data_IF_618988662606
#
_entry.id   IF_618988662606
#
_cell.length_a   1.000
_cell.length_b   1.000
_cell.length_c   1.000
_cell.angle_alpha   90.00
_cell.angle_beta   90.00
_cell.angle_gamma   90.00
#
_symmetry.space_group_name_H-M   'P 1'
#
loop_
_entity.id
_entity.type
_entity.pdbx_description
1 polymer ?
#
# COMPACT_ATOMS: atom_id res chain seq x y z
N UNK A 1 -1.86 14.66 5.27
CA UNK A 1 -1.47 13.26 5.75
C UNK A 1 -2.80 12.52 4.93
N UNK A 2 -4.13 13.63 4.72
CA UNK A 2 -5.30 12.86 3.68
C UNK A 2 -4.44 12.84 2.23
N UNK A 3 -4.43 13.67 1.75
CA UNK A 3 -3.62 14.05 0.68
C UNK A 3 -2.53 13.10 0.04
N UNK A 4 -1.56 12.62 0.87
CA UNK A 4 -0.42 11.42 0.94
C UNK A 4 -1.15 10.21 0.57
N UNK A 5 -2.19 9.81 1.77
CA UNK A 5 -2.77 8.43 1.45
C UNK A 5 -3.76 8.53 0.36
N UNK A 6 -4.50 10.15 -0.23
CA UNK A 6 -4.77 9.82 -1.89
C UNK A 6 -3.99 9.67 -2.67
N UNK A 7 -2.75 9.96 -2.71
CA UNK A 7 -1.25 10.05 -3.53
C UNK A 7 -1.16 8.18 -3.91
N UNK A 8 -0.85 7.57 -2.64
CA UNK A 8 -0.52 6.16 -2.32
C UNK A 8 -1.58 5.39 -2.74
N UNK A 9 -2.81 5.65 -3.14
CA UNK A 9 -4.06 4.69 -3.42
C UNK A 9 -4.03 5.09 -5.15
N UNK A 10 -4.37 5.92 -5.72
CA UNK A 10 -3.91 6.58 -7.10
C UNK A 10 -3.01 6.07 -8.18
N UNK A 11 -1.74 6.29 -7.34
CA UNK A 11 -0.33 6.22 -8.39
C UNK A 11 0.64 5.56 -7.11
N UNK A 12 0.62 4.97 -6.09
CA UNK A 12 1.24 3.85 -5.50
C UNK A 12 1.35 2.51 -6.31
N UNK A 13 0.94 1.77 -7.23
CA UNK A 13 1.33 1.11 -8.20
C UNK A 13 2.27 1.29 -8.89
N UNK A 14 2.19 2.29 -9.44
CA UNK A 14 3.78 3.25 -10.42
C UNK A 14 4.56 3.16 -9.68
N UNK A 15 5.22 2.83 -8.33
CA UNK A 15 5.90 2.51 -7.65
C UNK A 15 6.00 1.30 -7.05
N UNK A 16 5.50 0.25 -7.64
CA UNK A 16 5.35 -1.55 -6.59
C UNK A 16 6.38 -2.02 -7.35
N UNK A 17 6.97 -3.05 -6.96
CA UNK A 17 8.31 -3.78 -7.13
C UNK A 17 7.58 -5.07 -8.14
N UNK A 18 7.13 -4.75 -9.44
CA UNK A 18 6.47 -6.02 -9.99
C UNK A 18 7.48 -6.76 -11.01
N UNK A 19 8.55 -6.36 -11.17
CA UNK A 19 8.96 -6.73 -11.91
C UNK A 19 10.39 -7.72 -11.18
N UNK A 20 9.96 -8.74 -11.68
CA UNK A 20 10.96 -9.84 -10.53
C UNK A 20 12.19 -10.13 -10.63
N UNK A 21 12.85 -9.33 -11.79
CA UNK A 21 13.96 -9.63 -12.47
C UNK A 21 14.76 -8.32 -12.50
N UNK A 22 14.01 -6.89 -11.56
CA UNK A 22 14.40 -5.66 -11.27
C UNK A 22 15.38 -4.92 -12.51
N UNK A 23 15.13 -4.99 -13.83
CA UNK A 23 15.45 -4.70 -14.96
C UNK A 23 14.85 -3.00 -15.20
N UNK A 24 13.10 -3.32 -15.13
CA UNK A 24 12.84 -1.97 -15.38
C UNK A 24 12.96 -0.72 -14.34
N UNK A 25 13.68 0.39 -14.72
CA UNK A 25 14.03 1.56 -13.70
C UNK A 25 12.19 1.99 -14.05
N UNK A 26 11.83 2.11 -12.83
CA UNK A 26 10.56 2.78 -12.61
C UNK A 26 10.85 4.65 -12.57
N UNK A 27 9.96 5.42 -12.97
CA UNK A 27 10.27 6.72 -13.08
C UNK A 27 9.65 7.28 -11.32
N UNK A 28 10.20 7.97 -11.04
CA UNK A 28 9.66 8.51 -9.69
C UNK A 28 8.91 9.01 -9.75
N UNK A 29 7.75 8.83 -8.43
CA UNK A 29 6.33 9.48 -8.33
C UNK A 29 6.34 10.49 -7.53
N UNK A 30 6.46 11.31 -8.21
CA UNK A 30 6.29 13.18 -6.84
C UNK A 30 4.84 13.23 -6.03
N UNK A 31 4.31 12.44 -6.55
CA UNK A 31 2.98 12.42 -5.10
C UNK A 31 2.99 11.51 -3.83
N UNK A 32 4.33 10.68 -4.53
CA UNK A 32 4.41 10.02 -2.89
C UNK A 32 5.19 10.29 -2.37
N UNK A 33 6.39 11.39 -2.75
CA UNK A 33 6.84 12.01 -2.13
C UNK A 33 6.30 13.00 -1.14
N UNK A 34 7.16 12.72 0.56
CA UNK A 34 6.20 13.62 1.59
C UNK A 34 6.29 15.26 1.23
N UNK A 35 7.16 15.57 0.67
CA UNK A 35 7.43 17.03 0.77
C UNK A 35 6.22 17.79 -0.30
N UNK A 36 5.51 16.97 -1.56
CA UNK A 36 4.62 17.48 -1.94
C UNK A 36 3.91 17.35 -1.55
N UNK A 37 3.22 17.46 0.04
CA UNK A 37 2.31 16.94 1.19
C UNK A 37 2.57 17.64 2.31
N UNK A 38 3.97 18.90 1.59
CA UNK A 38 4.17 19.83 2.94
C UNK A 38 4.62 18.83 4.24
N UNK A 39 5.23 17.62 3.63
CA UNK A 39 5.84 16.99 5.23
C UNK A 39 7.12 16.83 4.69
N UNK A 40 7.71 16.08 5.65
CA UNK A 40 9.42 16.00 5.87
C UNK A 40 9.39 14.45 6.78
N UNK A 41 10.72 14.07 6.97
CA UNK A 41 11.52 13.07 7.85
C UNK A 41 11.30 13.09 9.44
N UNK A 42 11.03 14.49 9.45
CA UNK A 42 11.43 15.28 11.10
C UNK A 42 9.81 14.86 11.45
N UNK A 43 8.96 15.02 10.76
CA UNK A 43 7.73 14.80 11.19
C UNK A 43 7.04 13.23 11.17
N UNK A 44 7.85 12.32 10.91
CA UNK A 44 7.76 10.95 11.17
C UNK A 44 7.22 10.74 12.47
N UNK A 45 7.87 11.31 14.00
CA UNK A 45 7.11 11.38 15.24
C UNK A 45 6.10 11.40 15.35
N UNK A 46 5.34 12.37 14.84
CA UNK A 46 3.85 13.35 14.88
C UNK A 46 2.91 12.27 14.40
N UNK A 47 2.35 12.29 15.64
CA UNK A 47 0.75 11.41 15.67
C UNK A 47 -0.35 12.69 14.44
N UNK A 48 -1.03 11.45 13.32
CA UNK A 48 -1.95 11.98 12.62
C UNK A 48 -3.03 11.00 13.53
N UNK A 49 -4.31 11.55 12.52
CA UNK A 49 -5.53 10.90 12.30
C UNK A 49 -5.45 9.81 11.19
N UNK A 50 -5.77 8.72 11.23
CA UNK A 50 -5.53 7.74 9.78
C UNK A 50 -6.56 7.97 9.38
N UNK A 51 -7.75 8.79 9.35
CA UNK A 51 -9.18 9.09 8.94
C UNK A 51 -9.63 7.91 8.28
N UNK A 52 -10.13 7.31 6.93
CA UNK A 52 -10.17 6.65 6.25
C UNK A 52 -8.99 5.45 5.89
N UNK A 53 -8.11 5.52 6.39
CA UNK A 53 -7.26 4.37 6.09
C UNK A 53 -7.27 3.64 7.43
N UNK A 54 -7.72 2.04 6.37
CA UNK A 54 -7.98 0.89 7.36
C UNK A 54 -7.24 0.07 7.36
N UNK A 55 -5.76 0.73 8.23
CA UNK A 55 -4.76 -0.31 9.18
C UNK A 55 -5.36 -0.33 9.95
N UNK A 56 -6.45 -0.30 11.28
CA UNK A 56 -6.81 -0.80 12.14
C UNK A 56 -6.31 -0.06 13.40
N UNK A 57 -6.05 0.75 13.38
CA UNK A 57 -5.81 2.12 14.29
C UNK A 57 -6.59 3.34 14.08
N UNK A 58 -6.97 4.25 14.26
CA UNK A 58 -7.80 5.65 14.46
C UNK A 58 -6.54 6.80 14.21
N UNK A 59 -5.21 6.98 15.28
CA UNK A 59 -4.50 7.27 15.14
C UNK A 59 -2.82 6.44 15.10
N UNK A 60 -2.13 7.31 14.10
CA UNK A 60 -0.69 6.35 14.01
C UNK A 60 0.21 7.56 13.78
N UNK A 61 1.60 7.25 14.16
CA UNK A 61 2.31 8.34 13.77
C UNK A 61 2.98 8.45 11.94
N UNK A 62 3.17 9.39 11.85
CA UNK A 62 3.48 9.80 10.29
C UNK A 62 4.20 8.47 9.32
N UNK A 63 5.68 8.10 10.50
CA UNK A 63 6.12 6.88 9.79
C UNK A 63 5.54 5.53 9.99
N UNK A 64 4.83 5.06 10.92
CA UNK A 64 3.91 3.90 10.58
C UNK A 64 2.81 3.92 9.51
N UNK A 65 2.02 4.88 9.13
CA UNK A 65 1.48 5.65 8.16
C UNK A 65 2.40 4.94 6.69
N UNK A 66 3.20 5.92 6.57
CA UNK A 66 4.32 5.75 5.41
C UNK A 66 4.72 4.58 5.21
N UNK A 67 5.04 3.39 6.03
CA UNK A 67 5.45 2.21 6.31
C UNK A 67 4.38 1.35 6.15
N UNK A 68 3.14 1.53 6.40
CA UNK A 68 1.66 0.36 6.06
C UNK A 68 1.13 0.83 4.40
N UNK A 69 1.52 2.52 4.21
CA UNK A 69 1.16 2.93 2.78
C UNK A 69 1.93 2.23 1.71
N UNK A 70 3.10 1.60 1.80
CA UNK A 70 4.29 1.33 0.83
C UNK A 70 4.09 0.16 0.63
N UNK A 71 3.79 -0.54 1.91
CA UNK A 71 3.57 -2.41 2.26
C UNK A 71 2.47 -2.69 1.37
N UNK A 72 1.45 -1.71 0.91
CA UNK A 72 -0.09 -2.14 0.80
C UNK A 72 -0.34 -1.54 -0.81
N UNK A 73 0.18 -0.74 -1.39
CA UNK A 73 0.26 -0.20 -2.26
C UNK A 73 1.51 -0.11 -3.16
N UNK A 74 3.02 -0.38 -2.95
CA UNK A 74 3.87 -0.27 -3.63
C UNK A 74 4.72 -1.88 -3.16
N UNK A 75 4.39 -2.81 -2.75
CA UNK A 75 4.73 -3.88 -2.65
C UNK A 75 4.91 -4.97 -3.87
N UNK A 76 4.64 -5.93 -3.71
CA UNK A 76 4.69 -6.89 -5.18
C UNK A 76 3.49 -6.84 -5.47
N UNK A 77 2.24 -6.29 -5.24
CA UNK A 77 0.92 -6.12 -5.74
C UNK A 77 0.95 -4.24 -5.98
N UNK A 78 0.65 -3.97 -7.14
CA UNK A 78 0.02 -3.09 -8.00
C UNK A 78 -1.46 -2.38 -8.18
N UNK A 79 -2.00 -2.36 -7.19
CA UNK A 79 -2.96 -1.84 -7.05
C UNK A 79 -3.95 -0.82 -8.13
N UNK A 80 -4.62 -1.04 -8.93
CA UNK A 80 -5.63 0.20 -10.01
C UNK A 80 -6.99 0.21 -9.65
N UNK A 81 -7.70 0.73 -8.54
CA UNK A 81 -8.94 0.57 -8.82
C UNK A 81 -9.35 1.78 -8.48
N UNK A 82 -9.13 3.21 -8.17
CA UNK A 82 -9.22 4.34 -8.02
C UNK A 82 -10.48 4.99 -8.88
N UNK A 83 -10.12 4.52 -10.33
CA UNK A 83 -10.99 4.95 -11.54
C UNK A 83 -12.59 4.13 -11.95
N UNK A 84 -12.62 3.53 -10.29
CA UNK A 84 -13.94 2.83 -10.47
C UNK A 84 -15.30 4.21 -9.76
N UNK A 85 -16.09 4.50 -10.43
CA UNK A 85 -16.70 5.45 -9.91
C UNK A 85 -18.03 5.39 -8.75
N UNK A 86 -18.29 3.45 -8.74
CA UNK A 86 -18.90 3.27 -6.94
C UNK A 86 -18.02 3.75 -6.05
N UNK A 87 -18.47 4.55 -5.16
CA UNK A 87 -17.71 4.31 -3.77
C UNK A 87 -17.63 3.29 -2.71
N UNK A 88 -18.83 2.13 -3.05
CA UNK A 88 -19.03 1.08 -2.34
C UNK A 88 -17.74 0.28 -2.75
N UNK A 89 -17.84 -0.20 -4.09
CA UNK A 89 -16.81 -0.95 -4.50
C UNK A 89 -15.24 -0.59 -4.39
N UNK A 90 -14.79 1.06 -4.36
CA UNK A 90 -13.61 1.76 -3.67
C UNK A 90 -13.54 1.38 -2.15
N UNK A 91 -14.17 1.57 -1.53
CA UNK A 91 -14.69 0.77 -0.13
C UNK A 91 -13.84 -0.20 0.31
N UNK A 92 -14.79 -1.20 -0.34
CA UNK A 92 -14.48 -2.79 -0.17
C UNK A 92 -13.00 -3.05 -0.68
N UNK A 93 -12.74 -2.38 -1.87
CA UNK A 93 -11.26 -2.80 -2.18
C UNK A 93 -10.12 -2.42 -0.95
N UNK A 94 -10.56 -1.26 -0.58
CA UNK A 94 -9.65 -0.27 0.42
C UNK A 94 -9.62 -1.15 1.66
N UNK A 95 -10.94 -1.39 1.94
CA UNK A 95 -11.04 -2.47 3.42
C UNK A 95 -9.88 -3.60 3.09
N UNK A 96 -10.22 -4.32 2.03
CA UNK A 96 -9.59 -5.95 1.75
C UNK A 96 -7.98 -5.25 1.75
N UNK A 97 -7.17 -4.16 0.85
CA UNK A 97 -6.12 -4.22 0.71
C UNK A 97 -5.25 -3.98 1.74
N UNK A 98 -5.57 -3.15 3.00
CA UNK A 98 -5.19 -1.97 3.77
C UNK A 98 -5.47 -2.41 5.11
N UNK A 99 -6.34 -3.35 5.08
CA UNK A 99 -7.01 -4.35 6.41
C UNK A 99 -5.64 -5.54 6.48
N UNK A 100 -5.40 -6.15 5.37
CA UNK A 100 -4.19 -7.10 5.21
C UNK A 100 -3.01 -6.51 5.64
N UNK A 101 -2.75 -5.16 5.11
CA UNK A 101 -0.76 -4.50 5.30
C UNK A 101 0.18 -5.22 4.50
N UNK A 102 -0.72 -6.30 3.22
CA UNK A 102 0.33 -7.02 2.65
C UNK A 102 0.50 -8.09 2.92
N UNK A 103 0.37 -8.47 4.31
CA UNK A 103 0.37 -9.75 4.30
C UNK A 103 -0.85 -10.31 4.96
N UNK A 104 -1.12 -11.69 4.06
CA UNK A 104 -2.31 -11.91 3.78
C UNK A 104 -2.43 -13.22 4.83
N UNK A 105 -1.63 -13.55 5.80
CA UNK A 105 -1.93 -14.44 6.92
C UNK A 105 -2.11 -15.89 6.66
N UNK A 106 -1.08 -16.64 5.26
CA UNK A 106 -1.55 -17.72 5.07
C UNK A 106 -0.93 -18.23 5.84
N UNK A 107 -1.62 -19.57 6.61
CA UNK A 107 -1.25 -20.78 7.35
C UNK A 107 0.14 -21.54 6.66
N UNK A 108 1.02 -22.19 7.71
CA UNK A 108 2.24 -23.24 7.41
C UNK A 108 1.41 -24.05 5.86
N UNK A 109 0.71 -24.67 5.77
CA UNK A 109 -0.15 -25.59 5.22
C UNK A 109 0.05 -25.20 3.29
N UNK A 110 -0.73 -24.36 3.65
CA UNK A 110 -1.12 -23.15 3.06
C UNK A 110 -0.32 -22.71 2.06
N UNK A 111 0.97 -22.62 2.53
CA UNK A 111 2.02 -21.92 2.25
C UNK A 111 2.95 -23.27 1.93
N UNK A 112 2.71 -24.54 1.96
CA UNK A 112 3.48 -25.66 1.05
C UNK A 112 2.33 -26.40 0.22
N UNK A 113 1.04 -26.04 0.32
CA UNK A 113 0.73 -26.48 -1.13
C UNK A 113 0.65 -25.41 -2.06
N UNK A 114 1.52 -24.02 -1.77
CA UNK A 114 1.17 -23.03 -2.71
C UNK A 114 2.74 -23.11 -3.64
N UNK A 115 4.01 -23.64 -2.59
CA UNK A 115 5.09 -24.73 -3.27
C UNK A 115 5.07 -25.56 -3.95
N UNK A 116 4.01 -26.59 -3.80
CA UNK A 116 3.85 -27.88 -4.18
C UNK A 116 3.40 -27.53 -5.37
N UNK A 117 2.53 -26.30 -5.98
CA UNK A 117 1.86 -26.30 -7.27
C UNK A 117 3.20 -25.46 -7.68
N UNK A 118 3.87 -24.63 -7.17
CA UNK A 118 4.66 -24.20 -8.10
C UNK A 118 5.77 -24.97 -8.71
N UNK A 119 6.17 -25.80 -7.68
CA UNK A 119 7.03 -26.74 -8.18
C UNK A 119 6.80 -28.13 -9.25
N UNK A 120 5.51 -28.22 -8.79
CA UNK A 120 5.12 -29.07 -10.48
C UNK A 120 4.61 -28.43 -11.53
N UNK A 121 5.05 -27.04 -11.82
CA UNK A 121 4.38 -26.24 -13.24
C UNK A 121 5.22 -26.47 -13.98
#
# INVERSE_FOLDING_TARGET
VLQLIAAYRNRGHQKAKLDPLHLTKREPVPDLDLAAHGLSRSDFDTVFQTGNLAIGKAEATLGEMVEAMEAIYCGAIGSEYMYIVDTKEKRWIQQRLEGARGQYNFSAEQKKGILERITAA
#
